data_IF_409040075649
#
_entry.id   IF_409040075649
#
_cell.length_a   1.000
_cell.length_b   1.000
_cell.length_c   1.000
_cell.angle_alpha   90.00
_cell.angle_beta   90.00
_cell.angle_gamma   90.00
#
_symmetry.space_group_name_H-M   'P 1'
#
loop_
_entity.id
_entity.type
_entity.pdbx_description
1 polymer ?
#
# COMPACT_ATOMS: atom_id res chain seq x y z
N UNK A 1 18.85 16.27 7.17
CA UNK A 1 19.10 15.27 8.57
C UNK A 1 19.90 14.06 7.67
N UNK A 2 20.63 14.04 8.63
CA UNK A 2 21.17 12.78 8.23
C UNK A 2 20.81 11.59 9.44
N UNK A 3 21.47 10.32 9.20
CA UNK A 3 20.60 8.76 9.83
C UNK A 3 20.42 9.11 11.00
N UNK A 4 21.65 9.48 11.67
CA UNK A 4 21.74 9.43 13.05
C UNK A 4 21.26 10.78 13.95
N UNK A 5 21.07 12.01 13.28
CA UNK A 5 20.10 13.06 14.07
C UNK A 5 18.32 12.19 13.84
N UNK A 6 18.21 12.03 12.55
CA UNK A 6 16.83 11.52 12.48
C UNK A 6 16.44 10.43 13.64
N UNK A 7 17.29 9.14 13.83
CA UNK A 7 17.28 8.35 14.88
C UNK A 7 16.65 8.59 16.32
N UNK A 8 17.49 9.76 16.79
CA UNK A 8 17.57 10.43 17.93
C UNK A 8 16.36 11.38 17.94
N UNK A 9 15.70 11.89 17.23
CA UNK A 9 14.50 12.48 16.58
C UNK A 9 13.58 11.23 17.02
N UNK A 10 13.23 10.74 16.37
CA UNK A 10 12.86 9.20 16.83
C UNK A 10 12.21 8.51 17.63
N UNK A 11 13.48 8.12 18.63
CA UNK A 11 13.99 8.29 19.53
C UNK A 11 13.01 8.86 20.88
N UNK A 12 13.31 10.21 20.77
CA UNK A 12 12.55 11.34 21.32
C UNK A 12 11.29 11.26 21.36
N UNK A 13 10.95 11.26 20.06
CA UNK A 13 9.04 11.23 19.41
C UNK A 13 8.37 10.35 20.47
N UNK A 14 9.23 8.75 19.84
CA UNK A 14 8.47 8.15 20.85
C UNK A 14 8.07 8.13 22.44
N UNK A 15 9.39 8.50 23.06
CA UNK A 15 9.16 8.77 24.63
C UNK A 15 8.46 9.76 25.19
N UNK A 16 7.95 10.53 24.17
CA UNK A 16 6.70 12.06 24.12
C UNK A 16 5.44 11.24 24.12
N UNK A 17 4.94 10.41 22.81
CA UNK A 17 4.11 10.15 22.71
C UNK A 17 4.26 8.77 21.71
N UNK A 18 4.03 7.79 22.38
CA UNK A 18 4.41 6.19 21.77
C UNK A 18 3.71 5.63 20.82
N UNK A 19 2.31 6.43 20.53
CA UNK A 19 1.92 6.57 18.99
C UNK A 19 2.52 7.40 17.53
N UNK A 20 3.60 8.10 18.22
CA UNK A 20 4.43 8.87 17.12
C UNK A 20 5.61 8.27 16.59
N UNK A 21 5.07 7.89 15.31
CA UNK A 21 5.80 7.06 14.36
C UNK A 21 6.49 8.43 13.10
N UNK A 22 7.72 8.38 12.95
CA UNK A 22 8.36 9.13 12.23
C UNK A 22 8.91 8.57 10.74
N UNK A 23 8.85 8.73 9.99
CA UNK A 23 9.33 8.88 9.13
C UNK A 23 10.68 9.37 8.11
N UNK A 24 11.62 9.24 7.46
CA UNK A 24 12.35 10.12 6.76
C UNK A 24 12.52 9.94 5.25
N UNK A 25 12.10 10.40 4.37
CA UNK A 25 11.35 10.51 2.90
C UNK A 25 12.20 11.82 2.20
N UNK A 26 13.00 11.29 1.34
CA UNK A 26 13.90 12.42 0.65
C UNK A 26 14.42 13.18 1.64
N UNK A 27 15.07 12.96 3.17
CA UNK A 27 15.73 13.94 3.75
C UNK A 27 14.57 14.77 4.39
N UNK A 28 13.53 14.67 4.00
CA UNK A 28 12.32 15.21 4.72
C UNK A 28 11.66 14.73 6.14
N UNK A 29 11.86 15.00 7.51
CA UNK A 29 10.87 14.26 8.15
C UNK A 29 9.33 14.21 8.43
N UNK A 30 8.55 13.21 8.09
CA UNK A 30 7.30 12.46 7.67
C UNK A 30 6.50 12.67 9.19
N UNK A 31 5.37 12.85 9.86
CA UNK A 31 4.57 11.89 10.50
C UNK A 31 3.86 10.79 9.50
N UNK A 32 4.40 9.69 10.05
CA UNK A 32 3.70 8.40 9.29
C UNK A 32 2.11 7.77 10.82
N UNK A 33 1.22 8.19 10.18
CA UNK A 33 0.00 8.17 11.03
C UNK A 33 0.10 6.58 10.97
N UNK A 34 -0.23 6.12 12.02
CA UNK A 34 -0.95 4.71 12.49
C UNK A 34 -2.06 4.56 11.31
N UNK A 35 -1.55 3.07 10.95
CA UNK A 35 -2.62 2.40 10.34
C UNK A 35 -4.14 2.21 11.21
N UNK A 36 -4.72 2.74 10.77
CA UNK A 36 -6.51 2.73 11.44
C UNK A 36 -6.98 1.82 11.35
N UNK A 37 -7.89 1.50 12.10
CA UNK A 37 -8.61 -0.36 12.25
C UNK A 37 -8.90 -0.29 10.84
N UNK A 38 -9.70 0.78 9.77
CA UNK A 38 -9.49 0.21 8.40
C UNK A 38 -8.71 -0.09 7.62
N UNK A 39 -7.42 0.86 7.86
CA UNK A 39 -5.85 0.04 7.15
C UNK A 39 -5.65 -1.12 7.29
N UNK A 40 -5.69 -1.45 8.90
CA UNK A 40 -5.52 -2.89 9.11
C UNK A 40 -6.52 -3.61 8.56
N UNK A 41 -7.94 -3.67 9.02
CA UNK A 41 -8.87 -4.11 8.08
C UNK A 41 -8.76 -4.43 6.56
N UNK A 42 -8.54 -3.49 6.25
CA UNK A 42 -8.21 -3.85 4.39
C UNK A 42 -6.96 -4.43 4.23
N UNK A 43 -5.92 -4.33 4.71
CA UNK A 43 -4.61 -5.43 4.61
C UNK A 43 -5.06 -6.63 5.09
N UNK A 44 -5.85 -7.25 6.27
CA UNK A 44 -6.18 -8.93 6.83
C UNK A 44 -7.34 -8.96 5.80
N UNK A 45 -8.28 -8.20 5.18
CA UNK A 45 -9.14 -8.62 3.92
C UNK A 45 -8.54 -9.04 2.61
N UNK A 46 -7.64 -8.05 1.93
CA UNK A 46 -7.36 -8.64 1.01
C UNK A 46 -5.66 -9.86 1.00
N UNK A 47 -4.86 -9.74 2.37
CA UNK A 47 -4.40 -11.08 2.91
C UNK A 47 -5.56 -12.32 2.53
N UNK A 48 -6.33 -12.50 3.05
CA UNK A 48 -7.24 -13.47 3.20
C UNK A 48 -8.02 -14.02 1.54
N UNK A 49 -7.84 -12.78 0.77
CA UNK A 49 -8.86 -13.41 -0.43
C UNK A 49 -7.19 -13.63 -1.43
N UNK A 50 -6.15 -13.11 -1.27
CA UNK A 50 -5.40 -13.84 -1.93
C UNK A 50 -5.11 -15.00 -1.66
N UNK A 51 -4.98 -15.01 -0.24
CA UNK A 51 -4.43 -16.57 -0.18
C UNK A 51 -5.88 -17.67 -0.23
N UNK A 52 -6.62 -16.85 -0.58
CA UNK A 52 -7.86 -18.12 -0.84
C UNK A 52 -7.69 -18.58 -2.17
N UNK A 53 -7.21 -18.05 -2.84
CA UNK A 53 -7.32 -17.24 -4.20
C UNK A 53 -6.40 -18.33 -4.95
N UNK A 54 -5.11 -18.01 -4.33
CA UNK A 54 -3.72 -18.85 -4.63
C UNK A 54 -2.59 -19.62 -3.25
N UNK A 55 -3.34 -20.61 -2.68
CA UNK A 55 -2.91 -21.19 -2.04
C UNK A 55 -1.46 -21.87 -1.56
N UNK A 56 -1.30 -21.86 -3.17
CA UNK A 56 0.34 -22.44 -3.70
C UNK A 56 1.40 -21.39 -3.63
N UNK A 57 0.99 -20.07 -3.35
CA UNK A 57 1.53 -18.69 -3.31
C UNK A 57 1.74 -18.20 -1.78
N UNK A 58 3.03 -18.15 -1.47
CA UNK A 58 3.62 -17.33 -0.50
C UNK A 58 3.22 -15.98 -0.33
N UNK A 59 2.47 -15.32 0.53
CA UNK A 59 1.83 -13.67 0.53
C UNK A 59 2.75 -13.38 1.64
N UNK A 60 3.45 -11.88 1.29
CA UNK A 60 4.25 -11.18 2.14
C UNK A 60 3.34 -9.90 2.48
N UNK A 61 3.19 -9.41 3.23
CA UNK A 61 2.56 -8.07 3.69
C UNK A 61 3.23 -7.42 4.85
N UNK A 62 3.11 -6.20 4.82
CA UNK A 62 4.03 -5.35 5.46
C UNK A 62 5.75 -4.89 5.50
N UNK A 63 5.81 -5.62 3.97
CA UNK A 63 7.40 -5.34 3.51
C UNK A 63 7.01 -3.66 3.04
N UNK A 64 7.43 -2.73 3.65
CA UNK A 64 7.38 -1.37 2.79
C UNK A 64 8.30 -1.21 2.24
N UNK A 65 7.15 -0.95 0.46
CA UNK A 65 7.49 -0.75 -0.53
C UNK A 65 8.13 0.87 -1.06
N UNK A 66 9.33 1.24 -1.05
CA UNK A 66 9.39 2.64 -1.62
C UNK A 66 9.40 2.82 -2.77
N UNK A 67 8.49 3.53 -2.86
CA UNK A 67 8.20 3.67 -4.55
C UNK A 67 8.14 5.61 -5.05
N UNK A 68 9.37 5.68 -4.98
CA UNK A 68 9.65 7.15 -5.16
C UNK A 68 9.20 7.54 -6.44
N UNK A 69 8.25 8.78 -6.30
CA UNK A 69 8.33 8.94 -7.55
C UNK A 69 8.69 9.85 -8.46
N UNK A 70 8.80 8.70 -9.66
CA UNK A 70 10.03 8.60 -10.75
C UNK A 70 10.76 7.47 -10.50
N UNK A 71 10.90 6.54 -9.81
CA UNK A 71 11.69 5.35 -10.03
C UNK A 71 11.00 3.88 -9.55
N UNK A 72 10.05 3.49 -10.23
CA UNK A 72 9.79 2.66 -10.13
C UNK A 72 10.35 1.01 -10.54
N UNK A 73 11.12 1.02 -10.12
CA UNK A 73 11.97 0.20 -10.34
C UNK A 73 12.44 -1.06 -9.97
N UNK A 74 11.01 -1.81 -9.53
CA UNK A 74 10.67 -2.90 -8.81
C UNK A 74 10.03 -3.37 -10.23
N UNK A 75 10.22 -4.30 -10.41
CA UNK A 75 9.85 -5.26 -11.38
C UNK A 75 8.31 -6.53 -10.68
N UNK A 76 7.84 -5.51 -10.19
CA UNK A 76 6.27 -5.49 -9.66
C UNK A 76 5.22 -5.91 -10.89
N UNK A 77 4.94 -6.74 -10.99
CA UNK A 77 3.84 -7.31 -12.52
C UNK A 77 2.66 -6.84 -12.03
N UNK A 78 2.31 -5.99 -10.58
CA UNK A 78 0.98 -5.45 -10.10
C UNK A 78 0.84 -4.67 -9.35
N UNK A 79 0.22 -3.42 -9.18
CA UNK A 79 0.38 -2.81 -7.83
C UNK A 79 -1.21 -2.15 -7.74
N UNK A 80 -1.31 -2.55 -6.76
CA UNK A 80 -2.79 -1.88 -6.39
C UNK A 80 -2.71 -0.55 -5.50
N UNK A 81 -3.29 0.06 -5.95
CA UNK A 81 -3.81 1.16 -4.81
C UNK A 81 -5.28 1.51 -4.07
N UNK A 82 -5.51 1.52 -3.33
CA UNK A 82 -6.97 1.26 -2.24
C UNK A 82 -6.96 3.02 -1.62
N UNK A 83 -7.52 4.08 -2.97
CA UNK A 83 -7.61 5.60 -1.84
C UNK A 83 -9.07 5.72 -1.34
N UNK A 84 -8.59 5.50 0.05
CA UNK A 84 -10.30 6.08 0.88
C UNK A 84 -10.80 7.10 0.56
N UNK A 85 -10.03 8.67 0.56
CA UNK A 85 -10.40 9.73 0.43
C UNK A 85 -10.80 9.71 -0.74
N UNK A 86 -10.70 9.45 -2.27
CA UNK A 86 -11.32 9.21 -3.48
C UNK A 86 -12.66 8.24 -3.55
N UNK A 87 -12.37 6.87 -2.55
CA UNK A 87 -13.47 6.12 -2.74
C UNK A 87 -12.64 5.26 -4.16
N UNK A 88 -11.88 5.19 -4.70
CA UNK A 88 -11.11 4.24 -5.93
C UNK A 88 -10.07 3.33 -5.56
N UNK A 89 -10.22 2.23 -6.37
CA UNK A 89 -9.53 1.40 -6.57
C UNK A 89 -8.37 1.44 -8.30
N UNK A 90 -7.20 1.73 -7.80
CA UNK A 90 -6.13 1.84 -9.00
C UNK A 90 -5.22 0.38 -9.00
N UNK A 91 -5.73 0.13 -10.50
CA UNK A 91 -4.59 -1.18 -10.62
C UNK A 91 -3.54 -1.15 -11.33
N UNK A 92 -2.40 -1.19 -11.86
CA UNK A 92 -0.85 -0.82 -12.32
C UNK A 92 -0.32 -1.86 -12.68
N UNK A 93 -0.48 -2.71 -14.16
CA UNK A 93 -0.20 -3.56 -14.83
C UNK A 93 0.89 -3.53 -16.09
N UNK A 94 1.70 -4.36 -16.21
CA UNK A 94 2.25 -4.60 -17.13
C UNK A 94 3.69 -3.34 -17.45
N UNK A 95 4.81 -3.35 -16.20
CA UNK A 95 5.93 -3.06 -15.99
C UNK A 95 6.85 -2.79 -17.27
N UNK A 96 6.73 -1.93 -17.99
CA UNK A 96 8.16 -1.34 -18.90
C UNK A 96 8.61 -0.52 -18.55
N UNK A 97 10.10 -0.86 -18.03
CA UNK A 97 11.07 -0.31 -18.00
C UNK A 97 10.90 0.56 -16.65
N UNK A 98 10.47 1.68 -16.26
CA UNK A 98 10.49 2.46 -15.56
C UNK A 98 9.06 3.28 -14.73
N UNK A 99 7.68 2.59 -16.01
CA UNK A 99 6.48 2.46 -15.66
C UNK A 99 5.49 1.70 -16.11
N UNK A 100 4.38 1.91 -15.34
CA UNK A 100 3.15 0.79 -15.86
C UNK A 100 2.58 0.97 -16.92
N UNK A 101 2.46 0.37 -18.21
CA UNK A 101 1.56 0.55 -19.29
C UNK A 101 0.11 0.58 -19.70
N UNK A 102 -0.76 -0.13 -18.30
CA UNK A 102 -1.96 -0.16 -17.89
C UNK A 102 -1.97 0.26 -16.97
N UNK A 103 -3.33 0.97 -16.68
CA UNK A 103 -3.83 1.38 -15.72
C UNK A 103 -5.24 1.23 -15.57
N UNK A 104 -6.07 0.46 -15.35
CA UNK A 104 -7.34 0.78 -14.79
C UNK A 104 -7.68 1.10 -13.41
N UNK A 105 -8.63 2.09 -12.92
CA UNK A 105 -9.85 2.68 -12.63
C UNK A 105 -11.16 2.66 -11.71
N UNK A 106 -11.48 2.05 -10.83
CA UNK A 106 -12.72 1.96 -10.40
C UNK A 106 -13.04 2.63 -9.60
N UNK A 107 -14.04 3.40 -8.66
CA UNK A 107 -15.11 3.44 -8.07
C UNK A 107 -15.16 2.14 -6.87
N UNK A 108 -14.94 2.45 -5.30
CA UNK A 108 -15.45 1.13 -4.91
C UNK A 108 -17.08 0.75 -5.00
N UNK A 109 -17.19 -0.53 -4.95
CA UNK A 109 -18.51 -0.73 -5.66
C UNK A 109 -18.57 -1.96 -6.64
N UNK A 110 -17.39 -1.63 -7.47
CA UNK A 110 -17.27 -2.31 -9.08
C UNK A 110 -16.09 -3.50 -8.85
N UNK A 111 -16.31 -4.36 -9.62
CA UNK A 111 -15.34 -5.55 -9.42
C UNK A 111 -14.03 -5.18 -10.16
N UNK A 112 -13.19 -5.61 -10.16
CA UNK A 112 -12.11 -5.22 -10.72
C UNK A 112 -10.58 -5.99 -10.80
N UNK A 113 -10.25 -6.15 -12.08
CA UNK A 113 -9.29 -7.61 -12.50
C UNK A 113 -7.88 -7.06 -11.79
N UNK A 114 -7.12 -8.21 -10.95
CA UNK A 114 -5.40 -7.76 -10.50
C UNK A 114 -5.10 -9.22 -11.50
N UNK A 115 -4.56 -8.79 -12.52
CA UNK A 115 -3.45 -9.36 -13.53
C UNK A 115 -2.68 -10.60 -13.19
N UNK A 116 -2.64 -11.47 -13.95
CA UNK A 116 -1.09 -12.31 -13.25
C UNK A 116 0.30 -11.60 -12.66
N UNK A 117 0.76 -12.04 -11.58
CA UNK A 117 0.80 -13.25 -10.91
C UNK A 117 -0.40 -13.03 -10.17
N UNK A 118 -1.47 -12.36 -9.96
CA UNK A 118 -2.37 -12.41 -8.49
C UNK A 118 -3.37 -13.19 -9.07
N UNK A 119 -4.04 -12.86 -10.09
CA UNK A 119 -5.15 -13.25 -10.94
C UNK A 119 -6.28 -13.90 -10.22
N UNK A 120 -6.39 -12.32 -9.86
CA UNK A 120 -8.36 -12.51 -9.02
C UNK A 120 -9.17 -11.51 -9.52
N UNK A 121 -10.11 -11.59 -9.10
CA UNK A 121 -11.41 -10.49 -9.67
C UNK A 121 -11.43 -9.94 -8.04
N UNK A 122 -11.41 -8.73 -7.54
CA UNK A 122 -11.67 -8.37 -6.55
C UNK A 122 -13.08 -7.66 -6.46
N UNK A 123 -13.74 -7.90 -5.89
CA UNK A 123 -15.07 -7.07 -5.21
C UNK A 123 -14.70 -5.59 -4.48
N UNK A 124 -15.18 -4.60 -4.89
CA UNK A 124 -14.47 -3.67 -3.85
C UNK A 124 -15.08 -2.84 -3.61
N UNK A 125 -17.05 -3.77 -2.98
CA UNK A 125 -18.36 -3.34 -2.21
C UNK A 125 -17.72 -3.27 -1.07
N UNK A 126 -16.93 -4.24 -0.57
CA UNK A 126 -16.55 -4.35 1.47
C UNK A 126 -15.83 -2.68 1.32
N UNK A 127 -15.38 -2.50 0.68
CA UNK A 127 -14.44 -1.15 0.92
C UNK A 127 -15.19 0.18 1.30
N UNK A 128 -16.21 -0.13 0.96
CA UNK A 128 -17.47 1.32 1.55
C UNK A 128 -17.76 1.05 3.40
N UNK A 129 -16.99 -0.10 3.83
CA UNK A 129 -17.36 0.19 5.33
C UNK A 129 -15.91 0.95 6.38
N UNK A 130 -15.28 1.29 4.74
CA UNK A 130 -13.58 1.08 5.55
C UNK A 130 -13.35 3.02 4.65
N UNK A 131 -14.44 3.16 4.51
CA UNK A 131 -13.44 4.81 3.76
C UNK A 131 -13.38 6.05 4.97
N UNK A 132 -13.11 7.75 4.97
CA UNK A 132 -12.57 8.32 5.83
C UNK A 132 -13.70 9.11 6.22
#
# INVERSE_FOLDING_TARGET
MDQEEFEELARTGYRINEALRLECVEGRVVEQPLPDGSHSTIVAWLTRLCFQARPDRWLYHGLGLRVDEGRRRTGIPVYLLIDRDTCEVKVHSEPEGDRYTRQVVVPYGKTVTLPDPVGIELDTEPLKEWTR
#
